data_IF_780452078414
#
_entry.id   IF_780452078414
#
_cell.length_a   1.000
_cell.length_b   1.000
_cell.length_c   1.000
_cell.angle_alpha   90.00
_cell.angle_beta   90.00
_cell.angle_gamma   90.00
#
_symmetry.space_group_name_H-M   'P 1'
#
loop_
_entity.id
_entity.type
_entity.pdbx_description
1 polymer ?
#
# COMPACT_ATOMS: atom_id res chain seq x y z
N UNK A 1 26.07 -5.18 -11.62
CA UNK A 1 25.10 -4.68 -12.72
C UNK A 1 23.88 -3.93 -11.34
N UNK A 2 24.07 -2.59 -10.64
CA UNK A 2 23.63 -2.32 -9.26
C UNK A 2 21.67 -1.60 -9.34
N UNK A 3 21.42 -3.14 -9.00
CA UNK A 3 19.82 -2.55 -9.59
C UNK A 3 19.47 -1.98 -7.98
N UNK A 4 19.77 -1.14 -7.59
CA UNK A 4 19.17 -0.07 -6.76
C UNK A 4 19.43 0.94 -7.29
N UNK A 5 17.36 1.84 -7.17
CA UNK A 5 17.79 2.93 -6.87
C UNK A 5 17.56 4.15 -5.93
N UNK A 6 18.98 4.17 -5.79
CA UNK A 6 18.98 5.04 -4.95
C UNK A 6 19.35 6.52 -5.33
N UNK A 7 19.14 7.04 -6.95
CA UNK A 7 18.88 7.97 -7.15
C UNK A 7 18.51 8.86 -6.83
N UNK A 8 17.54 8.84 -6.33
CA UNK A 8 16.93 9.65 -5.57
C UNK A 8 17.03 10.17 -3.76
N UNK A 9 17.55 9.06 -3.59
CA UNK A 9 18.21 9.45 -2.06
C UNK A 9 19.39 9.89 -2.21
N UNK A 10 19.77 11.38 -0.97
CA UNK A 10 21.10 11.94 -0.41
C UNK A 10 22.04 11.38 -0.86
N UNK A 11 23.43 11.74 -1.36
CA UNK A 11 24.39 11.09 -1.31
C UNK A 11 24.85 10.68 0.34
N UNK A 12 24.57 11.70 1.42
CA UNK A 12 24.79 11.50 2.29
C UNK A 12 24.09 10.37 3.06
N UNK A 13 23.36 9.86 2.79
CA UNK A 13 22.13 9.21 3.36
C UNK A 13 22.38 7.66 3.22
N UNK A 14 23.57 7.73 1.12
CA UNK A 14 23.52 6.25 1.19
C UNK A 14 24.58 5.50 1.96
N UNK A 15 25.30 6.06 2.57
CA UNK A 15 26.34 4.57 2.91
C UNK A 15 24.96 4.50 4.65
N UNK A 16 24.73 5.40 4.93
CA UNK A 16 23.56 4.83 5.75
C UNK A 16 22.48 4.10 5.62
N UNK A 17 21.68 3.47 4.65
CA UNK A 17 21.04 2.79 3.82
C UNK A 17 21.43 2.06 3.45
N UNK A 18 22.68 1.91 3.13
CA UNK A 18 23.31 0.67 2.81
C UNK A 18 23.60 0.27 4.19
N UNK A 19 24.19 0.68 4.80
CA UNK A 19 24.19 -0.25 6.00
C UNK A 19 23.27 -0.66 6.84
N UNK A 20 21.92 0.06 6.92
CA UNK A 20 20.38 -0.45 7.46
C UNK A 20 20.18 -1.72 6.85
N UNK A 21 20.73 -1.55 5.24
CA UNK A 21 19.94 -2.60 4.41
C UNK A 21 20.93 -4.18 4.55
N UNK A 22 22.38 -3.81 5.23
CA UNK A 22 23.70 -4.99 5.64
C UNK A 22 22.80 -5.54 6.68
N UNK A 23 22.40 -4.66 7.73
CA UNK A 23 21.99 -5.01 9.33
C UNK A 23 20.57 -5.95 9.21
N UNK A 24 19.54 -5.37 8.42
CA UNK A 24 18.54 -5.87 8.00
C UNK A 24 18.42 -7.39 7.26
N UNK A 25 19.73 -7.34 6.71
CA UNK A 25 19.81 -9.15 5.81
C UNK A 25 19.15 -8.82 5.10
N UNK A 26 18.73 -7.60 3.64
CA UNK A 26 18.03 -7.58 3.11
C UNK A 26 18.20 -8.49 1.87
N UNK A 27 17.09 -8.60 1.07
CA UNK A 27 17.47 -9.09 0.16
C UNK A 27 17.77 -8.21 -1.30
N UNK A 28 18.91 -7.68 -1.15
CA UNK A 28 19.51 -6.79 -2.18
C UNK A 28 19.79 -7.60 -3.84
N UNK A 29 20.79 -8.11 -4.02
CA UNK A 29 20.82 -8.79 -5.39
C UNK A 29 19.69 -10.27 -5.74
N UNK A 30 19.44 -9.91 -6.70
CA UNK A 30 18.72 -11.40 -7.50
C UNK A 30 20.31 -12.57 -7.55
N UNK A 31 19.84 -13.44 -7.30
CA UNK A 31 20.73 -14.75 -7.97
C UNK A 31 20.92 -14.50 -9.37
N UNK A 32 22.26 -14.93 -10.20
CA UNK A 32 22.24 -14.92 -11.52
C UNK A 32 21.18 -15.74 -12.54
N UNK A 33 20.72 -16.82 -11.51
CA UNK A 33 19.97 -17.53 -12.46
C UNK A 33 18.29 -16.89 -12.77
N UNK A 34 17.89 -16.14 -11.49
CA UNK A 34 16.98 -15.51 -11.47
C UNK A 34 16.69 -14.65 -12.29
N UNK A 35 18.28 -13.94 -12.67
CA UNK A 35 18.35 -12.37 -13.73
C UNK A 35 18.35 -13.03 -15.01
N UNK A 36 19.16 -14.25 -14.88
CA UNK A 36 19.09 -14.70 -16.28
C UNK A 36 17.74 -15.48 -17.18
N UNK A 37 16.88 -16.32 -16.02
CA UNK A 37 15.73 -16.26 -16.28
C UNK A 37 14.48 -15.54 -16.51
N UNK A 38 14.62 -13.85 -16.10
CA UNK A 38 13.58 -12.58 -16.48
C UNK A 38 14.41 -12.27 -17.51
N UNK A 39 15.46 -12.16 -18.03
CA UNK A 39 15.75 -11.85 -19.03
C UNK A 39 15.02 -12.31 -20.48
N UNK A 40 15.67 -14.04 -20.44
CA UNK A 40 14.96 -14.84 -21.28
C UNK A 40 13.57 -14.57 -21.36
N UNK A 41 12.45 -14.43 -20.34
CA UNK A 41 11.18 -14.22 -20.32
C UNK A 41 10.74 -13.08 -21.54
N UNK A 42 11.60 -12.17 -20.49
CA UNK A 42 11.29 -10.68 -21.28
C UNK A 42 11.48 -10.51 -22.74
N UNK A 43 12.80 -11.38 -23.15
CA UNK A 43 13.22 -11.21 -24.78
C UNK A 43 11.87 -12.72 -25.88
N UNK A 44 11.78 -13.34 -25.11
CA UNK A 44 10.93 -14.84 -25.30
C UNK A 44 9.89 -15.27 -24.14
N UNK A 45 8.43 -14.34 -24.22
CA UNK A 45 7.87 -14.31 -23.71
C UNK A 45 6.86 -15.56 -23.98
N UNK A 46 6.37 -16.62 -22.88
CA UNK A 46 5.70 -17.40 -23.13
C UNK A 46 4.31 -17.62 -24.26
N UNK A 47 3.67 -18.51 -24.50
CA UNK A 47 2.20 -17.96 -25.40
C UNK A 47 1.43 -17.64 -24.87
N UNK A 48 0.66 -16.74 -25.44
CA UNK A 48 -0.78 -16.24 -25.30
C UNK A 48 -1.77 -17.35 -25.29
N UNK A 49 -1.52 -18.63 -25.92
CA UNK A 49 -2.89 -18.88 -26.62
C UNK A 49 -3.98 -19.14 -25.25
N UNK A 50 -5.16 -18.73 -25.45
CA UNK A 50 -6.12 -18.77 -24.49
C UNK A 50 -6.60 -17.17 -23.95
N UNK A 51 -5.85 -16.65 -24.37
CA UNK A 51 -5.42 -14.98 -23.64
C UNK A 51 -7.05 -14.57 -24.52
N UNK A 52 -7.48 -13.89 -23.97
CA UNK A 52 -8.96 -13.40 -25.00
C UNK A 52 -7.78 -12.05 -25.62
N UNK A 53 -7.84 -11.20 -26.67
CA UNK A 53 -7.45 -10.01 -27.56
C UNK A 53 -8.82 -9.10 -26.49
N UNK A 54 -8.02 -8.17 -25.32
CA UNK A 54 -9.08 -7.01 -25.05
C UNK A 54 -8.37 -5.59 -25.45
N UNK A 55 -7.21 -5.53 -26.64
CA UNK A 55 -6.87 -4.48 -26.75
C UNK A 55 -7.51 -3.22 -27.93
N UNK A 56 -9.42 -3.67 -27.57
CA UNK A 56 -10.19 -2.79 -27.94
C UNK A 56 -9.95 -1.72 -26.99
N UNK A 57 -9.93 -1.95 -25.61
CA UNK A 57 -10.85 -1.39 -24.39
C UNK A 57 -9.41 -0.71 -24.45
N UNK A 58 -10.09 1.14 -24.20
CA UNK A 58 -8.96 2.33 -24.08
C UNK A 58 -8.75 2.35 -22.39
N UNK A 59 -7.87 1.06 -21.80
CA UNK A 59 -7.22 0.98 -20.60
C UNK A 59 -5.97 2.60 -20.09
N UNK A 60 -5.82 2.84 -19.36
CA UNK A 60 -5.08 3.79 -19.01
C UNK A 60 -4.74 3.70 -17.18
N UNK A 61 -3.25 3.63 -16.84
CA UNK A 61 -3.03 3.68 -15.36
C UNK A 61 -2.83 4.88 -15.00
N UNK A 62 -3.41 4.90 -13.56
CA UNK A 62 -2.64 6.21 -12.39
C UNK A 62 -1.64 6.07 -11.59
N UNK A 63 -0.52 6.97 -11.76
CA UNK A 63 0.54 6.03 -10.72
C UNK A 63 1.06 7.65 -10.61
N UNK A 64 2.17 7.40 -9.72
CA UNK A 64 3.27 8.79 -9.69
C UNK A 64 3.88 8.42 -10.84
N UNK A 65 4.85 9.62 -11.03
CA UNK A 65 5.15 10.07 -12.30
C UNK A 65 6.66 9.21 -12.91
N UNK A 66 7.15 8.56 -11.64
CA UNK A 66 8.13 7.86 -11.33
C UNK A 66 8.23 6.05 -11.40
N UNK A 67 7.27 6.04 -11.51
CA UNK A 67 6.75 4.41 -11.29
C UNK A 67 6.20 3.84 -12.57
N UNK A 68 7.17 2.67 -12.66
CA UNK A 68 7.20 1.86 -13.88
C UNK A 68 6.85 -0.01 -13.25
N UNK A 69 6.77 -0.16 -12.31
CA UNK A 69 6.06 -1.14 -12.05
C UNK A 69 4.64 -1.19 -11.64
N UNK A 70 3.87 -1.17 -12.96
CA UNK A 70 2.17 -0.81 -13.01
C UNK A 70 1.69 -1.94 -13.09
N UNK A 71 0.87 -2.21 -12.07
CA UNK A 71 0.46 -3.44 -11.58
C UNK A 71 -1.02 -3.35 -11.79
N UNK A 72 -1.89 -2.03 -12.58
CA UNK A 72 -3.48 -1.90 -12.67
C UNK A 72 -3.82 -0.67 -13.77
N UNK A 73 -4.38 -1.14 -14.28
CA UNK A 73 -5.50 -0.44 -15.50
C UNK A 73 -6.46 -0.56 -15.35
N UNK A 74 -7.13 0.63 -15.71
CA UNK A 74 -8.86 0.36 -15.26
C UNK A 74 -9.23 1.72 -17.04
N UNK A 75 -10.26 1.21 -16.70
CA UNK A 75 -11.44 1.60 -17.75
C UNK A 75 -13.07 1.47 -16.99
N UNK A 76 -13.60 2.91 -17.44
CA UNK A 76 -15.39 3.05 -17.01
C UNK A 76 -15.84 3.15 -17.26
N UNK A 77 -17.25 2.45 -17.86
CA UNK A 77 -18.20 2.56 -18.75
C UNK A 77 -19.41 3.13 -18.04
N UNK A 78 -20.28 3.25 -18.51
CA UNK A 78 -22.02 3.40 -18.14
C UNK A 78 -22.41 1.96 -19.10
N UNK A 79 -23.30 1.55 -18.04
CA UNK A 79 -23.78 0.32 -17.99
C UNK A 79 -25.31 -0.09 -17.93
N UNK A 80 -26.41 0.57 -18.81
CA UNK A 80 -27.51 0.46 -18.72
C UNK A 80 -28.16 1.92 -17.31
N UNK A 81 -28.66 1.27 -16.06
CA UNK A 81 -28.45 2.36 -15.08
C UNK A 81 -27.29 2.32 -14.26
N UNK A 82 -26.16 1.54 -14.66
CA UNK A 82 -25.65 1.31 -13.67
C UNK A 82 -24.14 1.81 -14.07
N UNK A 83 -23.08 0.73 -13.91
CA UNK A 83 -21.33 1.18 -14.30
C UNK A 83 -20.60 -0.02 -14.96
N UNK A 84 -19.79 -0.37 -16.21
CA UNK A 84 -18.82 -1.10 -15.80
C UNK A 84 -17.61 -0.65 -15.71
N UNK A 85 -17.02 -1.45 -14.68
CA UNK A 85 -15.51 -1.06 -14.38
C UNK A 85 -14.60 -2.21 -14.75
N UNK A 86 -14.22 -2.17 -15.86
CA UNK A 86 -12.99 -2.86 -16.21
C UNK A 86 -11.71 -2.39 -15.52
N UNK A 87 -11.09 -3.61 -14.94
CA UNK A 87 -9.51 -3.14 -13.95
C UNK A 87 -8.49 -4.63 -14.52
N UNK A 88 -7.92 -3.97 -15.20
CA UNK A 88 -6.41 -5.24 -15.78
C UNK A 88 -5.44 -5.29 -14.53
N UNK A 89 -5.26 -6.73 -14.17
CA UNK A 89 -4.43 -6.46 -13.39
C UNK A 89 -2.90 -7.70 -14.21
N UNK A 90 -1.95 -6.98 -13.56
CA UNK A 90 -0.65 -7.52 -14.38
C UNK A 90 -0.38 -9.29 -14.14
N UNK A 91 -0.43 -10.30 -15.34
CA UNK A 91 -0.64 -11.31 -15.19
C UNK A 91 1.18 -12.02 -14.62
N UNK A 92 1.49 -11.83 -13.70
CA UNK A 92 2.71 -12.51 -13.29
C UNK A 92 2.77 -13.47 -13.22
N UNK A 93 1.52 -14.41 -13.15
CA UNK A 93 2.07 -16.10 -13.33
C UNK A 93 1.73 -16.74 -14.75
N UNK A 94 1.78 -15.36 -15.62
CA UNK A 94 2.05 -15.92 -16.96
C UNK A 94 3.81 -16.17 -17.55
N UNK A 95 4.65 -15.04 -16.75
CA UNK A 95 5.68 -15.29 -16.23
C UNK A 95 6.29 -16.49 -15.62
N UNK A 96 5.89 -16.47 -14.41
CA UNK A 96 6.59 -16.80 -12.97
C UNK A 96 5.99 -18.47 -13.26
N UNK A 97 6.77 -19.36 -13.56
CA UNK A 97 6.29 -20.94 -13.12
C UNK A 97 6.05 -21.06 -12.05
N UNK A 98 5.92 -21.80 -11.47
CA UNK A 98 5.71 -22.37 -10.37
C UNK A 98 7.07 -23.43 -9.97
N UNK A 99 7.82 -23.44 -9.03
CA UNK A 99 9.03 -24.23 -8.73
C UNK A 99 10.44 -23.39 -9.47
N UNK A 100 10.14 -22.82 -10.47
CA UNK A 100 11.06 -21.92 -10.81
C UNK A 100 12.41 -21.21 -10.57
N UNK A 101 13.41 -20.61 -10.87
CA UNK A 101 14.31 -19.76 -10.03
C UNK A 101 13.52 -18.13 -9.46
N UNK A 102 12.51 -17.42 -10.25
CA UNK A 102 11.86 -16.75 -10.15
C UNK A 102 10.71 -17.11 -9.31
N UNK A 103 10.23 -17.82 -9.15
CA UNK A 103 9.40 -18.49 -8.22
C UNK A 103 9.66 -18.45 -6.85
N UNK A 104 11.02 -19.55 -6.74
CA UNK A 104 11.61 -19.35 -5.50
C UNK A 104 11.62 -17.96 -4.82
N UNK A 105 12.33 -17.29 -5.52
CA UNK A 105 13.15 -16.06 -5.25
C UNK A 105 11.68 -14.93 -4.66
N UNK A 106 10.69 -14.86 -4.95
CA UNK A 106 9.70 -14.15 -4.68
C UNK A 106 9.24 -14.78 -3.53
N UNK A 107 9.22 -16.27 -3.54
CA UNK A 107 8.89 -16.64 -2.08
C UNK A 107 9.92 -16.45 -0.82
N UNK A 108 11.04 -16.07 -1.57
CA UNK A 108 12.07 -15.64 -0.68
C UNK A 108 11.55 -14.06 -0.13
N UNK A 109 11.76 -13.46 -1.26
CA UNK A 109 11.52 -12.11 -0.99
C UNK A 109 10.07 -11.32 -0.10
N UNK A 110 8.96 -12.07 -0.49
CA UNK A 110 7.23 -12.41 -0.20
C UNK A 110 7.45 -10.69 -0.73
N UNK A 111 7.56 -10.01 -0.72
CA UNK A 111 7.17 -8.42 -1.56
C UNK A 111 8.30 -6.94 -1.56
N UNK A 112 7.98 -6.31 -2.59
CA UNK A 112 9.17 -5.46 -2.81
C UNK A 112 8.85 -4.72 -1.63
N UNK A 113 9.76 -3.82 -1.16
CA UNK A 113 10.57 -3.33 0.12
C UNK A 113 10.61 -1.62 -0.40
N UNK A 114 9.46 -0.72 0.20
CA UNK A 114 9.80 0.49 -0.26
C UNK A 114 10.42 1.17 0.51
N UNK A 115 10.82 2.34 0.35
CA UNK A 115 11.86 3.08 1.53
C UNK A 115 11.83 4.88 0.79
N UNK A 116 11.43 6.04 1.31
CA UNK A 116 11.86 7.25 0.84
C UNK A 116 13.06 7.20 -0.04
N UNK A 117 12.67 7.01 -1.84
CA UNK A 117 13.95 7.10 -2.85
C UNK A 117 14.21 6.17 -3.14
N UNK A 118 14.15 4.80 -2.14
CA UNK A 118 14.86 3.17 -2.70
C UNK A 118 13.80 2.42 -2.64
N UNK A 119 14.04 1.20 -3.33
CA UNK A 119 13.50 0.28 -3.31
C UNK A 119 13.92 -1.13 -3.49
N UNK A 120 13.54 -2.32 -2.78
CA UNK A 120 13.96 -3.53 -3.29
C UNK A 120 12.62 -4.50 -3.83
N UNK A 121 12.87 -4.53 -5.01
CA UNK A 121 11.32 -5.24 -5.79
C UNK A 121 11.40 -6.91 -5.48
N UNK A 122 10.72 -6.99 -6.26
CA UNK A 122 9.84 -8.64 -5.64
C UNK A 122 10.65 -9.58 -6.31
N UNK A 123 10.12 -8.54 -7.84
CA UNK A 123 10.96 -9.55 -9.36
C UNK A 123 11.74 -8.50 -9.89
N UNK A 124 12.68 -9.21 -10.64
CA UNK A 124 13.40 -8.63 -11.22
C UNK A 124 12.94 -7.61 -12.24
N UNK A 125 13.77 -5.90 -12.21
CA UNK A 125 13.01 -5.38 -13.25
C UNK A 125 13.13 -5.35 -14.37
N UNK A 126 13.69 -6.44 -15.63
CA UNK A 126 13.23 -7.07 -16.77
C UNK A 126 11.58 -7.72 -16.94
N UNK A 127 10.81 -8.30 -15.70
CA UNK A 127 9.58 -8.48 -15.07
C UNK A 127 9.30 -7.53 -14.95
N UNK A 128 9.31 -7.12 -13.81
CA UNK A 128 8.53 -5.35 -13.03
C UNK A 128 8.27 -4.63 -13.25
N UNK A 129 9.27 -4.37 -14.46
CA UNK A 129 9.52 -3.10 -15.09
C UNK A 129 9.24 -3.00 -16.32
N UNK A 130 9.85 -3.92 -16.95
CA UNK A 130 9.00 -4.28 -18.69
C UNK A 130 8.10 -5.28 -18.35
N UNK A 131 8.67 -6.81 -18.71
CA UNK A 131 7.38 -7.43 -19.64
C UNK A 131 6.23 -7.51 -18.60
N UNK A 132 6.06 -7.73 -17.39
CA UNK A 132 5.12 -7.65 -16.58
C UNK A 132 4.51 -6.59 -16.62
N UNK A 133 4.88 -5.18 -16.64
CA UNK A 133 4.32 -4.71 -16.19
C UNK A 133 3.39 -3.70 -17.26
N UNK A 134 2.26 -2.88 -16.93
CA UNK A 134 1.35 -2.32 -17.82
C UNK A 134 1.45 -0.88 -18.21
N UNK A 135 2.75 -1.20 -18.95
CA UNK A 135 3.59 0.10 -19.60
C UNK A 135 2.76 1.06 -20.58
N UNK A 136 2.72 2.00 -21.00
CA UNK A 136 2.11 2.42 -21.57
C UNK A 136 3.08 2.98 -22.86
N UNK A 137 3.66 1.64 -23.66
CA UNK A 137 4.48 2.05 -24.51
C UNK A 137 4.34 1.04 -26.04
N UNK A 138 2.96 1.00 -26.22
CA UNK A 138 2.33 0.38 -27.18
C UNK A 138 2.22 -0.81 -27.48
N UNK A 139 3.13 -1.54 -26.78
CA UNK A 139 2.86 -2.97 -26.68
C UNK A 139 1.78 -4.28 -25.74
N UNK A 140 0.68 -5.03 -26.13
CA UNK A 140 0.21 -5.75 -25.60
C UNK A 140 0.55 -6.43 -24.47
N UNK A 141 0.02 -6.50 -23.77
CA UNK A 141 0.44 -6.89 -21.87
C UNK A 141 -0.35 -7.95 -21.52
N UNK A 142 0.15 -9.25 -20.98
CA UNK A 142 -0.99 -10.31 -20.61
C UNK A 142 -1.34 -9.67 -19.25
N UNK A 143 -2.65 -9.64 -18.68
CA UNK A 143 -3.46 -9.39 -17.65
C UNK A 143 -4.78 -10.48 -17.15
N UNK A 144 -4.71 -10.41 -15.93
CA UNK A 144 -6.02 -11.00 -15.29
C UNK A 144 -6.79 -9.84 -15.32
N UNK A 145 -7.90 -10.04 -16.20
CA UNK A 145 -8.55 -8.75 -16.14
C UNK A 145 -9.92 -9.38 -15.65
N UNK A 146 -10.55 -8.04 -14.83
CA UNK A 146 -11.81 -8.08 -14.10
C UNK A 146 -12.67 -7.44 -14.53
N UNK A 147 -13.99 -7.52 -15.41
CA UNK A 147 -15.05 -6.88 -15.38
C UNK A 147 -16.24 -6.98 -14.28
N UNK A 148 -16.31 -5.64 -13.75
CA UNK A 148 -17.04 -5.57 -12.37
C UNK A 148 -18.53 -5.02 -13.15
N UNK A 149 -19.98 -5.61 -13.13
CA UNK A 149 -21.03 -4.94 -13.24
C UNK A 149 -21.61 -4.23 -11.86
N UNK A 150 -21.87 -2.96 -12.24
CA UNK A 150 -22.33 -2.28 -11.28
C UNK A 150 -23.39 -1.65 -11.14
N UNK A 151 -24.43 -1.98 -10.49
CA UNK A 151 -26.01 -1.24 -10.17
C UNK A 151 -25.81 0.48 -10.66
N UNK A 152 -26.63 0.94 -10.26
CA UNK A 152 -26.58 2.51 -10.36
C UNK A 152 -26.61 3.48 -9.39
N UNK A 153 -26.48 2.33 -7.66
CA UNK A 153 -25.73 2.85 -6.38
C UNK A 153 -24.42 2.61 -6.19
N UNK A 154 -23.90 1.76 -7.16
CA UNK A 154 -22.59 1.14 -7.27
C UNK A 154 -22.32 -0.37 -6.67
N UNK A 155 -23.33 -0.95 -6.26
CA UNK A 155 -23.16 -2.64 -6.08
C UNK A 155 -22.63 -3.15 -7.09
N UNK A 156 -21.93 -4.60 -6.51
CA UNK A 156 -21.88 -5.81 -7.57
C UNK A 156 -22.81 -6.28 -7.73
N UNK A 157 -23.69 -6.48 -9.16
CA UNK A 157 -24.42 -6.96 -9.50
C UNK A 157 -23.78 -8.59 -10.04
N UNK A 158 -22.60 -8.70 -10.68
CA UNK A 158 -21.41 -9.88 -10.96
C UNK A 158 -20.45 -9.23 -11.31
N UNK A 159 -19.39 -10.69 -11.16
CA UNK A 159 -17.80 -10.14 -12.05
C UNK A 159 -17.37 -11.09 -12.70
N UNK A 160 -17.19 -11.15 -13.62
CA UNK A 160 -15.98 -11.83 -14.46
C UNK A 160 -14.78 -11.97 -14.43
N UNK A 161 -13.84 -12.92 -14.48
CA UNK A 161 -12.45 -12.73 -14.50
C UNK A 161 -11.89 -13.57 -16.29
N UNK A 162 -10.85 -13.34 -16.37
CA UNK A 162 -10.52 -13.67 -17.63
C UNK A 162 -8.83 -13.60 -17.96
N UNK A 163 -8.09 -14.52 -18.70
CA UNK A 163 -6.74 -13.95 -19.07
C UNK A 163 -7.03 -13.18 -20.59
N UNK A 164 -6.45 -11.87 -20.53
CA UNK A 164 -6.89 -10.92 -21.80
C UNK A 164 -5.30 -10.41 -22.25
N UNK A 165 -5.16 -10.25 -23.18
CA UNK A 165 -4.00 -9.31 -23.62
C UNK A 165 -4.78 -7.97 -23.75
N UNK A 166 -4.26 -6.56 -22.87
CA UNK A 166 -4.62 -5.54 -23.21
C UNK A 166 -3.64 -4.64 -23.23
N UNK A 167 -4.24 -3.39 -24.20
CA UNK A 167 -3.28 -2.26 -24.33
C UNK A 167 -3.18 -0.92 -23.36
N UNK A 168 -2.74 -0.88 -22.60
CA UNK A 168 -2.59 0.53 -21.72
C UNK A 168 -2.03 1.61 -23.01
N UNK A 169 -3.00 2.31 -23.22
CA UNK A 169 -3.17 4.00 -23.61
C UNK A 169 -2.20 4.86 -23.21
N UNK A 170 -2.35 5.07 -22.05
CA UNK A 170 -1.63 6.17 -21.43
C UNK A 170 -1.56 6.35 -20.03
N UNK A 171 -0.31 6.23 -19.53
CA UNK A 171 0.36 6.52 -18.29
C UNK A 171 -0.56 7.95 -17.23
N UNK A 172 -1.31 8.33 -16.47
CA UNK A 172 -1.88 8.98 -15.87
C UNK A 172 -1.17 9.17 -14.65
N UNK A 173 -1.29 10.25 -14.29
CA UNK A 173 -0.94 10.52 -12.35
C UNK A 173 -2.00 11.60 -11.80
N UNK A 174 -1.91 11.36 -10.36
CA UNK A 174 -3.14 11.77 -9.82
C UNK A 174 -3.36 13.43 -10.08
N UNK A 175 -2.64 13.89 -9.70
CA UNK A 175 -2.55 15.52 -9.68
C UNK A 175 -2.73 15.88 -11.55
N UNK A 176 -2.22 15.10 -12.46
CA UNK A 176 -3.24 15.65 -13.81
C UNK A 176 -4.69 15.12 -13.69
N UNK A 177 -4.72 14.11 -13.53
CA UNK A 177 -5.96 13.45 -13.31
C UNK A 177 -7.22 14.56 -12.32
N UNK A 178 -6.95 14.74 -11.36
CA UNK A 178 -7.48 15.67 -11.01
C UNK A 178 -7.64 16.96 -11.31
N UNK A 179 -6.62 17.97 -12.03
CA UNK A 179 -6.50 18.65 -12.75
C UNK A 179 -7.90 18.70 -13.68
N UNK A 180 -7.46 17.73 -14.92
CA UNK A 180 -8.45 17.33 -16.19
C UNK A 180 -9.70 17.06 -15.63
N UNK A 181 -10.26 16.78 -14.75
CA UNK A 181 -11.40 16.63 -13.75
C UNK A 181 -11.86 17.77 -13.57
N UNK A 182 -11.62 18.59 -12.79
CA UNK A 182 -11.66 19.70 -12.29
C UNK A 182 -11.93 20.54 -13.56
N UNK A 183 -11.47 20.73 -14.65
CA UNK A 183 -11.59 21.62 -15.82
C UNK A 183 -12.49 20.96 -16.86
N UNK A 184 -12.94 19.87 -16.45
CA UNK A 184 -13.99 19.20 -17.39
C UNK A 184 -13.83 18.59 -18.61
N UNK A 185 -12.07 18.33 -18.49
CA UNK A 185 -11.70 17.58 -19.72
C UNK A 185 -10.68 16.27 -19.20
N UNK A 186 -11.13 15.59 -18.21
CA UNK A 186 -10.89 14.08 -18.44
C UNK A 186 -10.79 13.08 -19.21
N UNK A 187 -9.84 12.41 -19.41
CA UNK A 187 -9.67 11.22 -20.29
C UNK A 187 -11.28 9.89 -19.84
N UNK A 188 -11.84 9.63 -21.30
CA UNK A 188 -13.13 9.01 -21.24
C UNK A 188 -12.81 7.81 -20.23
N UNK A 189 -11.64 7.13 -20.10
CA UNK A 189 -11.51 6.18 -19.48
C UNK A 189 -11.66 6.13 -17.34
N UNK A 190 -11.39 7.57 -17.54
CA UNK A 190 -11.47 7.85 -15.84
C UNK A 190 -11.90 8.61 -15.81
N UNK A 191 -13.36 9.05 -16.82
CA UNK A 191 -14.26 10.33 -16.66
C UNK A 191 -15.53 9.75 -15.39
N UNK A 192 -15.80 8.91 -15.53
CA UNK A 192 -16.80 8.30 -14.30
C UNK A 192 -15.91 7.64 -12.79
N UNK A 193 -14.68 7.75 -12.67
CA UNK A 193 -13.85 7.60 -11.71
C UNK A 193 -14.35 8.27 -10.58
N UNK A 194 -14.52 9.70 -10.11
CA UNK A 194 -15.28 10.16 -9.18
C UNK A 194 -16.63 9.65 -9.08
N UNK A 195 -17.37 9.47 -10.09
CA UNK A 195 -18.80 9.16 -9.62
C UNK A 195 -18.74 7.88 -8.73
N UNK A 196 -18.00 6.89 -9.61
CA UNK A 196 -18.24 5.27 -8.84
C UNK A 196 -17.31 5.23 -7.71
N UNK A 197 -16.20 6.32 -7.61
CA UNK A 197 -15.19 6.27 -6.17
C UNK A 197 -16.66 6.57 -5.13
N UNK A 198 -17.14 8.00 -5.62
CA UNK A 198 -18.00 8.37 -4.34
C UNK A 198 -19.06 7.47 -3.83
N UNK A 199 -19.83 6.58 -4.96
CA UNK A 199 -20.79 5.91 -4.83
C UNK A 199 -20.24 4.65 -3.79
N UNK A 200 -18.76 3.90 -4.14
CA UNK A 200 -18.10 2.87 -3.40
C UNK A 200 -17.84 3.38 -2.11
N UNK A 201 -17.12 4.81 -1.79
CA UNK A 201 -17.12 5.58 -0.56
C UNK A 201 -18.21 5.07 0.39
N UNK A 202 -19.29 5.87 -0.13
CA UNK A 202 -20.82 5.64 0.60
C UNK A 202 -21.10 3.95 1.10
N UNK A 203 -21.08 2.78 0.19
CA UNK A 203 -20.88 1.87 0.72
C UNK A 203 -19.65 1.38 2.03
N UNK A 204 -18.72 1.97 1.47
CA UNK A 204 -17.73 1.70 2.66
C UNK A 204 -18.17 2.52 4.08
N UNK A 205 -18.81 3.64 3.75
CA UNK A 205 -19.39 4.06 5.09
C UNK A 205 -20.75 3.38 5.32
N UNK A 206 -21.34 2.58 5.29
CA UNK A 206 -22.95 2.32 5.72
C UNK A 206 -22.36 0.85 6.08
N UNK A 207 -21.23 0.22 5.22
CA UNK A 207 -20.69 -1.29 6.02
C UNK A 207 -19.47 -0.95 7.38
N UNK A 208 -19.43 0.53 7.49
CA UNK A 208 -18.70 0.86 8.72
C UNK A 208 -17.71 0.79 8.62
N UNK A 209 -16.56 0.80 7.16
CA UNK A 209 -15.46 0.67 7.18
C UNK A 209 -14.36 2.33 6.80
N UNK A 210 -13.14 1.91 7.26
CA UNK A 210 -12.56 3.00 7.52
C UNK A 210 -11.27 3.31 6.62
N UNK A 211 -10.96 4.53 5.50
CA UNK A 211 -9.81 4.94 5.36
C UNK A 211 -8.88 6.10 6.01
N UNK A 212 -7.47 5.52 6.57
CA UNK A 212 -6.78 6.23 6.66
C UNK A 212 -6.39 7.35 5.95
N UNK A 213 -6.96 8.20 5.61
CA UNK A 213 -6.26 9.57 4.88
C UNK A 213 -4.53 10.07 5.49
N UNK A 214 -3.97 8.97 6.06
CA UNK A 214 -2.51 9.65 6.00
C UNK A 214 -1.56 10.84 4.97
N UNK A 215 -1.43 11.55 5.46
CA UNK A 215 -0.53 12.45 4.11
C UNK A 215 0.97 11.45 4.05
N UNK A 216 1.65 11.46 3.13
CA UNK A 216 2.84 10.69 2.95
C UNK A 216 3.48 11.70 3.38
N UNK A 217 4.60 11.27 3.67
CA UNK A 217 6.00 11.86 4.21
C UNK A 217 6.72 11.79 3.05
N UNK A 218 7.48 12.98 2.25
CA UNK A 218 8.31 12.77 0.77
C UNK A 218 9.76 13.45 0.94
N UNK A 219 10.72 12.81 1.02
CA UNK A 219 11.92 13.91 0.96
C UNK A 219 11.85 14.57 -0.52
N UNK A 220 11.99 16.09 -0.06
CA UNK A 220 12.63 17.10 -1.11
C UNK A 220 13.57 17.77 -1.03
N UNK A 221 14.34 17.50 -2.14
CA UNK A 221 15.57 18.78 -2.78
C UNK A 221 14.96 19.77 -2.56
N UNK A 222 15.74 21.23 -1.22
CA UNK A 222 15.77 22.18 -0.68
C UNK A 222 17.00 22.44 -1.46
N UNK A 223 17.78 21.78 -2.35
CA UNK A 223 19.14 22.45 -3.14
C UNK A 223 20.47 22.01 -1.57
N UNK A 224 20.50 23.16 -1.06
CA UNK A 224 21.92 23.19 0.32
C UNK A 224 21.35 22.15 1.12
N UNK A 225 19.91 21.60 1.36
CA UNK A 225 19.42 20.75 2.43
C UNK A 225 18.41 20.45 1.91
N UNK A 226 18.08 18.93 2.90
CA UNK A 226 16.72 18.04 2.25
C UNK A 226 15.99 18.69 3.62
N UNK A 227 14.75 18.33 3.11
CA UNK A 227 13.22 18.57 3.72
C UNK A 227 12.43 17.57 3.34
N UNK A 228 11.53 17.18 5.13
CA UNK A 228 10.85 16.02 5.20
C UNK A 228 9.28 17.43 4.73
N UNK A 229 8.47 16.44 3.83
CA UNK A 229 7.51 17.27 3.87
C UNK A 229 5.94 16.04 3.61
N UNK A 230 4.83 16.67 4.09
CA UNK A 230 3.46 15.94 4.51
C UNK A 230 2.89 16.29 3.07
N UNK A 231 2.66 15.16 2.60
CA UNK A 231 1.69 15.09 0.89
C UNK A 231 0.10 14.77 1.65
N UNK A 232 -0.12 15.66 0.60
CA UNK A 232 -1.91 15.52 1.35
C UNK A 232 -2.29 14.49 0.19
N UNK A 233 -3.12 13.61 0.05
CA UNK A 233 -4.14 13.01 -1.03
C UNK A 233 -4.77 13.81 -2.13
N UNK A 234 -5.04 13.58 -3.07
CA UNK A 234 -5.95 14.61 -4.05
C UNK A 234 -7.21 13.87 -3.89
N UNK A 235 -8.42 13.97 -4.47
CA UNK A 235 -9.48 13.45 -3.99
C UNK A 235 -9.74 11.53 -5.26
N UNK A 236 -8.76 11.98 -6.23
CA UNK A 236 -8.83 10.79 -7.25
C UNK A 236 -7.94 10.22 -6.68
N UNK A 237 -7.18 9.97 -5.89
CA UNK A 237 -6.31 8.79 -5.37
C UNK A 237 -7.61 7.99 -4.37
N UNK A 238 -8.21 8.68 -3.13
CA UNK A 238 -9.48 7.68 -2.54
C UNK A 238 -10.50 6.74 -3.83
N UNK A 239 -10.51 7.62 -5.00
CA UNK A 239 -11.29 7.47 -5.91
C UNK A 239 -11.11 6.26 -6.32
N UNK A 240 -9.80 6.37 -6.94
CA UNK A 240 -8.63 4.90 -7.57
C UNK A 240 -8.83 3.88 -6.34
N UNK A 241 -8.30 4.04 -4.97
CA UNK A 241 -8.61 3.36 -3.69
C UNK A 241 -9.75 2.08 -4.12
N UNK A 242 -10.69 2.90 -4.00
CA UNK A 242 -12.17 2.27 -3.93
C UNK A 242 -12.35 0.97 -5.40
N UNK A 243 -11.70 1.41 -6.34
CA UNK A 243 -11.92 0.52 -7.30
C UNK A 243 -10.95 -0.56 -6.98
N UNK A 244 -9.71 -0.38 -6.24
CA UNK A 244 -8.87 -1.47 -5.86
C UNK A 244 -9.42 -2.45 -5.12
N UNK A 245 -10.07 -1.64 -3.71
CA UNK A 245 -11.05 -2.01 -2.17
C UNK A 245 -12.06 -3.02 -2.90
N UNK A 246 -12.66 -2.57 -3.96
CA UNK A 246 -13.99 -3.34 -4.73
C UNK A 246 -13.33 -4.88 -5.21
N UNK A 247 -12.18 -4.56 -5.87
CA UNK A 247 -11.75 -5.95 -6.64
C UNK A 247 -11.47 -6.88 -5.73
N UNK A 248 -11.00 -6.47 -4.20
CA UNK A 248 -10.16 -7.59 -3.38
C UNK A 248 -11.61 -7.87 -2.52
N UNK A 249 -12.94 -7.01 -2.91
CA UNK A 249 -14.25 -7.98 -2.29
C UNK A 249 -14.43 -8.67 -2.83
N UNK A 250 -14.89 -8.15 -3.96
CA UNK A 250 -14.70 -9.61 -4.98
C UNK A 250 -14.34 -10.64 -4.84
N UNK A 251 -13.00 -10.48 -4.63
CA UNK A 251 -12.09 -11.56 -5.05
C UNK A 251 -12.33 -12.54 -3.55
N UNK A 252 -12.28 -11.62 -2.09
CA UNK A 252 -13.18 -12.77 -1.00
C UNK A 252 -13.91 -13.23 -1.05
N UNK A 253 -14.51 -12.58 -1.57
CA UNK A 253 -16.18 -13.18 -1.92
C UNK A 253 -16.32 -14.69 -2.64
N UNK A 254 -15.61 -14.31 -4.21
CA UNK A 254 -15.42 -15.99 -4.90
C UNK A 254 -14.73 -16.81 -3.94
N UNK A 255 -13.15 -16.72 -3.28
CA UNK A 255 -12.69 -17.50 -2.40
C UNK A 255 -13.61 -18.14 -1.61
N UNK A 256 -14.29 -17.57 -0.70
CA UNK A 256 -15.23 -17.98 -0.34
C UNK A 256 -16.30 -19.17 -0.37
N UNK A 257 -17.02 -18.42 -1.62
CA UNK A 257 -17.99 -18.92 -2.13
C UNK A 257 -17.90 -20.49 -2.51
N UNK A 258 -16.30 -20.49 -3.00
CA UNK A 258 -15.63 -21.28 -3.60
C UNK A 258 -14.95 -22.69 -2.72
N UNK A 259 -14.63 -22.07 -1.47
CA UNK A 259 -14.31 -22.75 -0.51
C UNK A 259 -12.33 -23.06 -0.82
N UNK A 260 -11.63 -22.22 -1.03
CA UNK A 260 -10.66 -21.48 -1.27
C UNK A 260 -10.14 -20.06 -1.24
N UNK A 261 -9.60 -20.40 0.07
CA UNK A 261 -9.83 -18.71 0.13
C UNK A 261 -7.92 -18.10 1.09
N UNK A 262 -7.23 -16.98 0.16
CA UNK A 262 -6.49 -16.38 1.21
C UNK A 262 -6.84 -15.02 1.30
N UNK A 263 -7.50 -14.59 2.51
CA UNK A 263 -8.34 -13.85 2.57
C UNK A 263 -7.20 -13.12 3.81
N UNK A 264 -7.17 -11.71 3.54
CA UNK A 264 -6.08 -10.74 4.06
C UNK A 264 -7.07 -10.42 5.54
N UNK A 265 -7.00 -10.64 6.60
CA UNK A 265 -7.73 -10.39 8.10
C UNK A 265 -7.21 -9.51 8.72
N UNK A 266 -7.97 -9.13 10.30
CA UNK A 266 -8.10 -7.87 10.82
C UNK A 266 -8.62 -8.35 11.90
N UNK A 267 -8.25 -8.88 13.03
CA UNK A 267 -9.08 -8.90 14.10
C UNK A 267 -9.78 -7.67 14.85
N UNK A 268 -10.83 -7.76 15.44
CA UNK A 268 -11.06 -6.40 15.79
C UNK A 268 -10.89 -6.00 17.10
N UNK A 269 -10.47 -4.74 17.23
CA UNK A 269 -9.67 -3.73 17.89
C UNK A 269 -10.51 -4.02 19.31
N UNK A 270 -9.29 -4.44 20.74
CA UNK A 270 -9.78 -4.73 21.64
C UNK A 270 -10.40 -3.65 22.56
N UNK A 271 -11.73 -3.41 22.91
CA UNK A 271 -12.13 -2.60 23.65
C UNK A 271 -11.12 -1.13 24.77
N UNK A 272 -10.34 -1.94 24.97
CA UNK A 272 -9.47 -1.22 25.98
C UNK A 272 -8.47 -0.47 25.37
N UNK A 273 -8.67 -0.65 23.94
CA UNK A 273 -7.42 -0.31 22.93
C UNK A 273 -8.30 0.85 22.66
N UNK A 274 -9.58 0.77 22.30
CA UNK A 274 -10.42 2.01 21.62
C UNK A 274 -10.56 3.16 22.67
N UNK A 275 -10.94 2.47 24.29
CA UNK A 275 -10.76 3.09 25.42
C UNK A 275 -9.14 4.26 25.23
N UNK A 276 -8.58 3.57 25.29
CA UNK A 276 -6.93 4.21 24.93
C UNK A 276 -6.55 5.32 23.76
N UNK A 277 -7.42 4.91 23.10
CA UNK A 277 -7.38 5.71 21.70
C UNK A 277 -8.55 6.72 22.07
N UNK A 278 -9.32 6.81 22.41
CA UNK A 278 -9.80 7.94 23.31
C UNK A 278 -9.55 8.72 23.75
N UNK A 279 -9.12 8.48 24.84
CA UNK A 279 -8.30 8.69 26.17
C UNK A 279 -7.09 9.71 25.46
N UNK A 280 -6.54 9.05 24.77
CA UNK A 280 -5.08 10.39 23.87
C UNK A 280 -5.85 11.10 23.46
N UNK A 281 -6.92 10.93 22.15
CA UNK A 281 -7.55 12.34 21.76
C UNK A 281 -7.94 13.18 22.50
N UNK A 282 -8.71 12.71 23.69
CA UNK A 282 -8.89 13.68 24.66
C UNK A 282 -7.68 14.72 25.12
N UNK A 283 -6.98 14.14 25.32
CA UNK A 283 -5.44 14.49 25.50
C UNK A 283 -5.08 15.42 24.94
N UNK A 284 -5.19 15.56 23.64
CA UNK A 284 -4.37 15.61 22.88
C UNK A 284 -5.51 17.02 22.31
N UNK A 285 -6.52 17.19 22.98
CA UNK A 285 -7.51 18.56 22.79
C UNK A 285 -8.24 17.72 21.42
N UNK A 286 -8.42 17.09 20.76
CA UNK A 286 -9.34 16.58 20.11
C UNK A 286 -10.60 15.29 20.31
N UNK A 287 -11.63 15.98 20.57
CA UNK A 287 -13.11 15.70 21.56
C UNK A 287 -13.29 14.55 20.74
N UNK A 288 -13.55 13.23 21.23
CA UNK A 288 -14.38 11.84 20.70
C UNK A 288 -15.75 12.20 21.62
N UNK A 289 -16.87 12.24 20.48
CA UNK A 289 -17.85 12.71 21.19
C UNK A 289 -18.96 11.58 22.26
N UNK A 290 -19.61 11.61 23.20
CA UNK A 290 -20.38 10.35 23.75
C UNK A 290 -21.31 10.17 22.44
N UNK A 291 -21.39 8.68 22.22
CA UNK A 291 -22.33 7.88 20.74
C UNK A 291 -21.66 8.31 19.61
N UNK A 292 -20.82 8.90 19.32
CA UNK A 292 -19.81 8.83 18.35
C UNK A 292 -19.24 7.63 17.96
N UNK A 293 -19.26 6.84 16.79
CA UNK A 293 -18.85 5.94 16.56
C UNK A 293 -17.41 5.76 15.91
N UNK A 294 -15.94 4.17 16.08
CA UNK A 294 -15.03 4.68 15.89
C UNK A 294 -15.04 5.58 14.40
N UNK A 295 -15.49 4.98 13.50
CA UNK A 295 -15.44 5.10 11.74
C UNK A 295 -15.79 6.18 11.88
N UNK A 296 -16.91 7.21 12.49
CA UNK A 296 -17.40 8.81 12.46
C UNK A 296 -16.70 9.40 12.63
N UNK A 297 -15.71 9.04 13.89
CA UNK A 297 -14.86 10.04 14.47
C UNK A 297 -13.63 9.72 13.80
N UNK A 298 -12.85 8.75 13.08
CA UNK A 298 -12.00 9.27 11.85
C UNK A 298 -12.09 9.70 11.13
N UNK A 299 -13.28 9.42 9.96
CA UNK A 299 -13.53 10.39 9.27
C UNK A 299 -13.37 11.75 9.07
N UNK A 300 -14.30 12.57 10.29
CA UNK A 300 -14.29 13.65 10.49
C UNK A 300 -12.69 14.35 10.87
N UNK A 301 -11.53 13.44 10.89
CA UNK A 301 -10.40 14.24 11.43
C UNK A 301 -9.66 14.70 10.28
N UNK A 302 -9.04 16.15 10.31
CA UNK A 302 -8.51 16.79 9.46
C UNK A 302 -7.17 16.54 9.21
N UNK A 303 -6.23 16.07 8.12
CA UNK A 303 -4.92 15.18 8.19
C UNK A 303 -4.22 16.80 8.23
N UNK A 304 -4.72 18.02 8.30
CA UNK A 304 -4.19 19.41 7.91
C UNK A 304 -3.75 19.87 9.10
N UNK A 305 -5.37 19.41 10.08
CA UNK A 305 -4.66 20.01 11.60
C UNK A 305 -3.93 19.44 12.19
N UNK A 306 -2.50 19.67 12.59
CA UNK A 306 -1.99 18.89 13.43
C UNK A 306 -2.06 17.94 15.01
N UNK A 307 -3.26 18.53 15.57
CA UNK A 307 -3.76 17.65 16.76
C UNK A 307 -4.39 16.89 15.82
N UNK A 308 -4.94 17.20 15.03
CA UNK A 308 -5.92 15.71 14.39
C UNK A 308 -5.15 14.87 13.55
N UNK A 309 -4.27 15.27 12.82
CA UNK A 309 -3.13 14.21 11.90
C UNK A 309 -2.55 13.31 13.46
N UNK A 310 -2.09 13.92 14.74
CA UNK A 310 -1.62 13.14 15.59
C UNK A 310 -2.45 12.36 16.14
N UNK A 311 -3.56 12.26 16.27
CA UNK A 311 -4.85 11.49 16.59
C UNK A 311 -5.16 10.61 15.65
N UNK A 312 -5.17 10.22 14.34
CA UNK A 312 -5.01 10.05 12.59
C UNK A 312 -3.92 8.81 13.28
N UNK A 313 -2.79 9.09 13.38
CA UNK A 313 -1.75 8.46 13.38
C UNK A 313 -1.34 7.62 14.43
N UNK A 314 -2.36 8.01 15.95
CA UNK A 314 -2.27 6.77 16.70
C UNK A 314 -3.47 5.49 16.46
N UNK A 315 -4.89 6.18 15.34
CA UNK A 315 -5.47 5.33 15.10
C UNK A 315 -4.71 4.02 14.49
N UNK A 316 -3.79 4.11 13.94
CA UNK A 316 -2.75 2.62 12.98
C UNK A 316 -3.32 1.97 13.82
N UNK A 317 -2.81 2.30 15.94
CA UNK A 317 -2.49 1.35 16.45
C UNK A 317 -3.65 0.05 16.34
N UNK A 318 -5.09 0.93 15.73
CA UNK A 318 -6.28 -0.32 16.21
C UNK A 318 -6.20 -1.25 14.98
N UNK A 319 -5.04 -0.92 13.75
CA UNK A 319 -4.82 -2.11 12.98
C UNK A 319 -3.84 -3.47 13.23
N UNK A 320 -3.44 -3.42 14.59
CA UNK A 320 -2.76 -4.49 14.44
C UNK A 320 -2.99 -5.59 14.51
N UNK A 321 -2.52 -6.68 14.49
CA UNK A 321 -2.60 -7.77 14.30
C UNK A 321 -3.35 -8.40 12.85
N UNK A 322 -3.15 -7.28 11.76
CA UNK A 322 -3.61 -8.11 10.15
C UNK A 322 -2.57 -8.93 9.62
N UNK A 323 -3.06 -9.80 9.16
CA UNK A 323 -2.70 -10.98 9.11
C UNK A 323 -2.93 -11.59 7.47
N UNK A 324 -2.63 -12.59 6.99
CA UNK A 324 -3.59 -13.63 5.91
C UNK A 324 -3.76 -15.02 6.88
N UNK A 325 -4.80 -15.06 6.50
CA UNK A 325 -5.52 -16.18 6.48
C UNK A 325 -5.68 -17.51 5.55
N UNK A 326 -5.46 -18.80 5.44
CA UNK A 326 -5.70 -19.59 4.13
C UNK A 326 -6.15 -20.63 4.67
N UNK A 327 -7.23 -21.22 3.75
CA UNK A 327 -8.51 -22.26 3.72
C UNK A 327 -8.14 -23.18 2.62
N UNK A 328 -8.76 -24.18 2.39
CA UNK A 328 -9.23 -25.17 1.05
C UNK A 328 -10.12 -26.50 1.33
N UNK A 329 -11.26 -26.58 0.54
CA UNK A 329 -12.83 -27.09 1.36
C UNK A 329 -13.29 -26.78 2.17
N UNK A 330 -13.31 -27.04 3.67
CA UNK A 330 -13.70 -26.36 4.57
C UNK A 330 -13.30 -24.68 5.01
N UNK A 331 -14.29 -24.25 5.22
CA UNK A 331 -14.19 -22.44 5.39
C UNK A 331 -14.26 -22.27 6.55
N UNK A 332 -12.97 -21.66 7.22
CA UNK A 332 -12.67 -21.48 8.95
C UNK A 332 -14.38 -21.07 9.47
N UNK A 333 -14.25 -21.38 10.90
CA UNK A 333 -15.51 -20.86 11.86
C UNK A 333 -14.33 -19.59 12.56
N UNK A 334 -15.09 -18.93 12.77
CA UNK A 334 -14.30 -17.32 13.54
C UNK A 334 -14.57 -16.07 12.31
N UNK A 335 -13.27 -15.26 12.67
CA UNK A 335 -13.21 -14.26 11.93
C UNK A 335 -12.58 -14.06 10.80
N UNK A 336 -13.36 -13.81 9.40
CA UNK A 336 -13.04 -13.91 8.18
C UNK A 336 -12.61 -12.41 7.20
N UNK A 337 -12.84 -11.27 8.69
CA UNK A 337 -13.30 -9.80 8.22
C UNK A 337 -11.80 -9.50 7.91
N UNK A 338 -11.32 -8.35 7.70
CA UNK A 338 -10.62 -7.32 7.46
C UNK A 338 -11.45 -6.30 8.54
N UNK A 339 -11.56 -6.17 9.75
CA UNK A 339 -12.21 -5.08 10.70
C UNK A 339 -12.36 -3.84 10.72
N UNK A 340 -11.12 -2.84 9.96
CA UNK A 340 -11.44 -1.71 9.74
C UNK A 340 -12.08 -1.64 7.96
N UNK A 341 -11.81 -2.62 7.60
CA UNK A 341 -12.98 -2.52 6.19
C UNK A 341 -14.38 -3.03 6.12
N UNK A 342 -14.62 -3.92 7.59
CA UNK A 342 -15.66 -3.48 7.53
C UNK A 342 -16.55 -4.93 6.83
N UNK A 343 -15.37 -5.73 6.32
CA UNK A 343 -15.72 -6.99 5.35
C UNK A 343 -14.85 -8.03 5.09
N UNK A 344 -14.46 -9.08 4.55
CA UNK A 344 -13.98 -10.00 4.32
C UNK A 344 -13.11 -9.43 2.92
N UNK A 345 -12.28 -10.09 2.73
CA UNK A 345 -10.94 -9.07 2.24
C UNK A 345 -10.24 -9.72 1.20
N UNK A 346 -9.66 -9.62 0.15
CA UNK A 346 -8.08 -10.69 -0.33
C UNK A 346 -7.38 -9.77 -1.35
N UNK A 347 -5.82 -9.43 -0.91
CA UNK A 347 -5.29 -8.58 -1.70
C UNK A 347 -4.76 -9.63 -2.90
N UNK A 348 -5.43 -8.51 -4.22
CA UNK A 348 -5.54 -9.24 -5.52
C UNK A 348 -5.13 -8.39 -7.00
N UNK A 349 -4.65 -7.15 -6.46
CA UNK A 349 -4.44 -6.12 -7.22
C UNK A 349 -2.79 -5.65 -7.24
N UNK A 350 -2.34 -5.92 -6.38
CA UNK A 350 -0.68 -6.30 -6.78
C UNK A 350 -0.17 -7.12 -6.84
N UNK A 351 0.22 -8.17 -7.98
CA UNK A 351 0.88 -9.31 -8.06
C UNK A 351 3.01 -8.87 -8.18
N UNK A 352 2.86 -7.54 -9.19
CA UNK A 352 4.28 -7.10 -9.44
C UNK A 352 4.96 -6.65 -8.14
N UNK A 353 4.35 -6.90 -7.45
CA UNK A 353 5.43 -6.65 -5.18
C UNK A 353 4.68 -7.01 -4.43
N UNK A 354 3.67 -7.94 -4.44
CA UNK A 354 3.22 -9.02 -3.43
C UNK A 354 2.69 -10.17 -3.98
N UNK A 355 3.46 -11.33 -3.57
CA UNK A 355 3.49 -12.62 -3.94
C UNK A 355 2.48 -13.13 -3.62
N UNK A 356 1.54 -12.81 -2.32
CA UNK A 356 -0.31 -13.62 -2.35
C UNK A 356 -1.49 -13.16 -3.34
N UNK A 357 -0.89 -11.89 -3.77
CA UNK A 357 -2.13 -11.29 -5.13
C UNK A 357 -2.25 -12.98 -6.11
N UNK A 358 -0.73 -13.53 -6.36
CA UNK A 358 -0.49 -14.40 -7.99
C UNK A 358 -1.98 -15.45 -7.07
N UNK A 359 -1.34 -15.91 -5.94
CA UNK A 359 -2.14 -16.89 -5.78
C UNK A 359 -3.57 -16.74 -5.51
N UNK A 360 -4.23 -15.74 -5.13
CA UNK A 360 -5.58 -15.09 -4.75
C UNK A 360 -5.99 -14.95 -6.62
N UNK A 361 -5.11 -15.05 -7.67
CA UNK A 361 -5.56 -14.68 -8.77
C UNK A 361 -5.58 -15.28 -9.58
N UNK A 362 -5.20 -16.91 -9.22
CA UNK A 362 -5.51 -17.88 -9.95
C UNK A 362 -6.53 -18.97 -9.70
N UNK A 363 -6.88 -18.64 -8.07
CA UNK A 363 -7.92 -19.11 -7.30
C UNK A 363 -9.33 -18.18 -8.27
N UNK A 364 -9.40 -17.33 -8.54
CA UNK A 364 -10.45 -16.52 -8.37
C UNK A 364 -10.28 -16.67 -10.17
N UNK A 365 -9.33 -16.74 -10.98
CA UNK A 365 -9.42 -17.36 -12.59
C UNK A 365 -10.21 -18.81 -12.80
N UNK A 366 -9.54 -19.84 -11.76
CA UNK A 366 -10.00 -21.15 -11.74
C UNK A 366 -11.77 -21.15 -11.31
N UNK A 367 -12.05 -20.47 -10.32
CA UNK A 367 -13.62 -20.08 -9.56
C UNK A 367 -14.36 -19.15 -11.02
N UNK A 368 -13.79 -18.23 -11.47
CA UNK A 368 -14.63 -17.95 -12.74
C UNK A 368 -14.87 -18.66 -14.00
N UNK A 369 -13.98 -19.40 -14.45
CA UNK A 369 -13.86 -20.40 -15.65
C UNK A 369 -14.77 -21.85 -14.95
N UNK A 370 -15.03 -22.06 -13.75
CA UNK A 370 -15.46 -23.38 -13.26
C UNK A 370 -14.29 -24.60 -13.57
N UNK A 371 -12.59 -23.84 -13.67
CA UNK A 371 -11.68 -25.11 -13.39
C UNK A 371 -11.11 -25.42 -12.11
N UNK A 372 -10.35 -26.60 -12.63
CA UNK A 372 -9.89 -27.02 -11.23
C UNK A 372 -8.65 -25.19 -10.28
N UNK A 373 -8.40 -25.25 -9.52
CA UNK A 373 -7.71 -24.46 -8.96
C UNK A 373 -6.32 -25.35 -8.96
N UNK A 374 -4.99 -24.66 -9.39
CA UNK A 374 -3.84 -25.35 -9.57
C UNK A 374 -3.37 -25.92 -8.31
N UNK A 375 -2.66 -26.95 -8.57
CA UNK A 375 -2.13 -27.76 -7.72
C UNK A 375 -1.06 -27.49 -6.46
N UNK A 376 -0.06 -26.70 -7.13
CA UNK A 376 0.89 -25.66 -7.04
C UNK A 376 0.14 -24.29 -5.68
N UNK A 377 -0.94 -24.29 -6.15
CA UNK A 377 -1.70 -22.86 -5.46
C UNK A 377 -1.90 -23.55 -3.69
N UNK A 378 -2.45 -24.73 -4.15
CA UNK A 378 -2.78 -25.79 -3.17
C UNK A 378 -2.48 -26.04 -1.88
N UNK A 379 -0.68 -26.54 -2.48
CA UNK A 379 0.57 -26.73 -1.77
C UNK A 379 0.83 -25.61 -1.09
N UNK A 380 1.46 -24.57 -1.97
CA UNK A 380 1.72 -23.66 -1.67
C UNK A 380 0.72 -22.19 -0.29
N UNK A 381 -0.83 -22.58 -0.24
CA UNK A 381 -1.49 -21.54 0.39
C UNK A 381 -1.00 -22.07 1.99
N UNK A 382 -0.80 -23.06 2.58
CA UNK A 382 0.04 -22.70 4.06
C UNK A 382 1.01 -22.22 4.75
N UNK A 383 1.77 -21.94 3.65
CA UNK A 383 3.17 -21.66 3.86
C UNK A 383 2.66 -20.01 3.75
N UNK A 384 2.45 -19.44 2.98
CA UNK A 384 1.95 -17.85 2.88
C UNK A 384 1.57 -17.12 4.18
N UNK A 385 1.25 -17.42 4.83
CA UNK A 385 0.91 -16.25 6.35
C UNK A 385 1.92 -15.89 6.82
N UNK A 386 3.00 -16.99 6.77
CA UNK A 386 4.73 -16.79 7.37
C UNK A 386 5.15 -16.04 6.36
N UNK A 387 5.19 -16.54 5.31
CA UNK A 387 6.04 -15.59 4.07
C UNK A 387 5.81 -14.23 4.23
N UNK A 388 4.55 -14.04 4.55
CA UNK A 388 3.60 -12.83 4.22
C UNK A 388 4.38 -11.69 5.66
N UNK A 389 4.30 -12.65 6.69
CA UNK A 389 4.06 -11.94 7.81
C UNK A 389 5.63 -11.43 8.42
N UNK A 390 6.58 -12.87 7.81
CA UNK A 390 8.01 -12.18 7.55
C UNK A 390 8.62 -11.62 6.73
N UNK A 391 7.78 -11.00 5.48
CA UNK A 391 8.43 -10.14 4.90
C UNK A 391 7.60 -8.76 5.24
N UNK A 392 6.27 -8.80 5.60
CA UNK A 392 5.82 -7.82 6.10
C UNK A 392 6.61 -7.30 7.51
N UNK A 393 7.44 -8.01 8.24
CA UNK A 393 8.44 -7.66 9.56
C UNK A 393 9.54 -6.85 8.63
N UNK A 394 9.84 -7.37 7.47
CA UNK A 394 11.64 -6.83 7.31
C UNK A 394 11.13 -5.15 6.05
N UNK A 395 10.01 -5.39 6.14
CA UNK A 395 9.34 -3.79 4.92
C UNK A 395 9.60 -2.97 6.38
N UNK A 396 8.56 -3.16 7.22
CA UNK A 396 8.25 -2.35 8.42
C UNK A 396 9.61 -1.87 8.78
N UNK A 397 10.51 -2.71 9.72
CA UNK A 397 11.74 -2.63 9.70
C UNK A 397 12.78 -1.52 8.59
N UNK A 398 12.80 -1.88 7.34
CA UNK A 398 13.50 -0.90 6.70
C UNK A 398 12.71 0.29 6.22
N UNK A 399 11.59 0.39 6.05
CA UNK A 399 11.06 1.56 5.73
C UNK A 399 10.90 2.54 7.32
N UNK A 400 10.75 2.26 8.66
CA UNK A 400 11.40 2.95 9.78
C UNK A 400 12.47 3.32 9.52
N UNK A 401 13.26 2.22 9.52
CA UNK A 401 14.82 2.64 9.42
C UNK A 401 15.26 3.82 8.59
N UNK A 402 14.86 3.48 6.98
CA UNK A 402 14.87 4.74 6.47
C UNK A 402 14.57 6.19 7.19
N UNK A 403 13.23 6.56 7.42
CA UNK A 403 12.37 7.23 8.04
C UNK A 403 13.90 8.00 9.25
N UNK A 404 14.22 7.13 10.24
CA UNK A 404 15.14 7.44 11.25
C UNK A 404 15.91 8.25 10.26
N UNK A 405 16.66 7.82 9.46
CA UNK A 405 18.02 8.05 8.75
C UNK A 405 17.64 9.40 7.92
N UNK A 406 16.45 9.66 7.12
CA UNK A 406 15.93 10.63 6.41
C UNK A 406 15.74 11.70 8.04
N UNK A 407 15.31 12.02 8.78
CA UNK A 407 15.06 12.78 9.95
C UNK A 407 16.32 12.94 10.52
N UNK A 408 17.10 12.20 10.91
CA UNK A 408 18.02 12.57 11.31
C UNK A 408 19.32 13.56 10.14
N UNK A 409 19.01 13.02 8.77
CA UNK A 409 19.46 14.12 8.13
C UNK A 409 19.11 15.49 7.84
N UNK A 410 17.77 15.40 8.27
CA UNK A 410 17.19 16.79 8.49
C UNK A 410 17.62 17.86 9.54
N UNK A 411 18.10 16.76 10.69
CA UNK A 411 18.41 17.92 11.46
C UNK A 411 20.12 17.80 11.90
N UNK A 412 20.56 17.18 10.68
CA UNK A 412 22.16 17.17 10.93
C UNK A 412 22.84 18.46 10.55
N UNK A 413 23.75 19.23 11.50
CA UNK A 413 24.10 20.48 12.04
C UNK A 413 23.60 21.30 12.40
N UNK A 414 22.09 20.92 12.77
CA UNK A 414 20.76 21.81 14.04
C UNK A 414 21.13 21.59 15.57
N UNK A 415 22.58 20.50 15.38
CA UNK A 415 22.80 20.54 17.28
C UNK A 415 22.72 21.93 18.23
N UNK A 416 21.81 21.97 18.62
CA UNK A 416 22.10 22.86 20.10
C UNK A 416 20.25 23.98 19.95
N UNK A 417 19.80 23.89 18.71
CA UNK A 417 18.33 24.16 18.31
C UNK A 417 17.77 23.81 19.13
N UNK A 418 16.33 24.56 19.48
CA UNK A 418 15.62 24.76 20.08
C UNK A 418 14.43 24.80 19.15
N UNK A 419 13.44 23.76 19.32
CA UNK A 419 12.40 23.15 18.52
C UNK A 419 11.26 23.38 18.76
N UNK A 420 10.23 23.93 18.91
CA UNK A 420 8.63 23.63 19.31
C UNK A 420 8.08 21.91 18.23
N UNK A 421 7.55 21.46 19.54
CA UNK A 421 7.14 20.17 18.65
C UNK A 421 5.79 19.56 19.79
N UNK A 422 5.11 19.19 19.48
CA UNK A 422 3.41 18.60 19.80
C UNK A 422 4.02 16.87 20.31
N UNK A 423 3.69 16.78 21.65
CA UNK A 423 4.31 15.52 21.53
C UNK A 423 2.95 14.42 21.61
N UNK A 424 3.26 13.65 20.39
CA UNK A 424 2.06 12.84 19.74
C UNK A 424 1.93 11.75 20.59
N UNK A 425 3.05 10.94 21.24
CA UNK A 425 2.50 9.54 22.07
C UNK A 425 3.57 9.33 23.16
N UNK A 426 3.14 8.91 23.84
CA UNK A 426 4.39 8.66 24.72
C UNK A 426 3.92 6.22 25.27
N UNK A 427 4.97 5.90 25.34
CA UNK A 427 5.03 4.72 25.58
C UNK A 427 4.84 4.60 27.23
N UNK A 428 3.68 4.21 27.95
CA UNK A 428 3.83 4.16 29.35
C UNK A 428 4.89 3.41 30.06
N UNK A 429 5.24 2.34 29.53
CA UNK A 429 6.19 1.59 30.37
C UNK A 429 7.73 2.17 30.37
N UNK A 430 8.06 2.76 29.07
CA UNK A 430 9.50 3.21 28.67
C UNK A 430 9.56 4.82 29.02
N UNK A 431 8.68 5.29 29.01
CA UNK A 431 8.54 6.57 29.03
C UNK A 431 8.89 7.20 27.86
N UNK A 432 9.40 7.35 27.07
CA UNK A 432 9.85 7.48 25.78
C UNK A 432 8.66 7.79 24.42
N UNK A 433 8.72 9.10 25.01
CA UNK A 433 7.47 9.76 23.80
C UNK A 433 8.05 9.93 22.19
N UNK A 434 6.90 10.55 21.75
CA UNK A 434 6.76 11.13 20.29
C UNK A 434 6.59 12.05 20.20
N UNK A 435 7.42 12.81 19.67
CA UNK A 435 7.13 14.61 19.32
C UNK A 435 7.37 14.24 17.85
N UNK A 436 5.90 15.56 17.50
CA UNK A 436 5.87 15.81 15.91
C UNK A 436 6.29 17.06 15.66
N UNK A 437 7.40 17.21 14.89
CA UNK A 437 7.98 18.93 14.71
C UNK A 437 7.41 19.24 13.19
N UNK A 438 6.28 19.89 13.48
CA UNK A 438 5.35 20.62 12.51
C UNK A 438 6.01 20.98 11.16
N UNK A 439 6.99 21.98 11.49
CA UNK A 439 7.55 23.08 10.60
C UNK A 439 8.37 22.15 9.53
N UNK A 440 9.20 21.13 10.25
CA UNK A 440 9.94 20.11 9.68
C UNK A 440 9.45 18.52 8.97
N UNK A 441 8.34 18.07 9.57
CA UNK A 441 7.73 16.84 9.65
C UNK A 441 8.28 15.78 9.66
N UNK A 442 9.27 15.81 11.09
CA UNK A 442 9.99 14.90 11.74
C UNK A 442 9.38 14.46 12.70
N UNK A 443 9.20 13.01 13.19
CA UNK A 443 8.50 12.47 14.26
C UNK A 443 9.81 12.58 15.09
N UNK A 444 9.90 12.75 16.38
CA UNK A 444 11.27 12.39 16.75
C UNK A 444 10.98 11.58 18.35
N UNK A 445 12.07 11.26 19.29
CA UNK A 445 11.88 10.22 20.52
C UNK A 445 12.09 11.03 21.59
N UNK A 446 11.30 11.59 23.02
CA UNK A 446 12.06 12.10 23.81
C UNK A 446 11.96 11.52 24.83
N UNK A 447 12.12 11.74 26.32
CA UNK A 447 11.21 11.18 27.45
C UNK A 447 10.37 12.30 28.21
N UNK A 448 9.32 11.15 28.42
CA UNK A 448 8.35 12.31 28.43
C UNK A 448 7.10 11.48 29.62
N UNK A 449 6.22 12.48 30.24
CA UNK A 449 5.22 11.96 30.83
C UNK A 449 4.58 11.54 30.20
N UNK A 450 3.35 10.32 30.46
CA UNK A 450 2.01 10.37 29.49
C UNK A 450 1.12 11.27 29.50
N UNK A 451 0.97 11.79 30.79
CA UNK A 451 0.27 12.99 30.85
C UNK A 451 0.53 13.97 30.07
N UNK A 452 1.65 14.35 29.52
CA UNK A 452 2.00 15.36 28.74
C UNK A 452 1.46 15.29 27.41
N UNK A 453 0.96 14.06 26.95
CA UNK A 453 0.34 13.99 25.53
C UNK A 453 0.07 14.54 25.14
N UNK A 454 -0.06 15.54 23.78
CA UNK A 454 -1.13 16.64 23.15
C UNK A 454 -0.07 18.27 23.65
N UNK A 455 0.66 18.33 24.57
CA UNK A 455 1.27 19.52 24.90
C UNK A 455 2.41 19.71 23.90
N UNK A 456 2.27 21.01 23.39
CA UNK A 456 3.33 21.75 22.82
C UNK A 456 4.69 21.58 23.61
N UNK A 457 5.84 20.94 23.17
CA UNK A 457 7.21 21.28 23.75
C UNK A 457 8.24 21.67 23.39
N UNK A 458 9.38 22.38 24.20
CA UNK A 458 10.17 22.86 23.49
C UNK A 458 11.63 21.41 23.80
N UNK A 459 12.39 20.98 22.98
CA UNK A 459 13.03 20.27 22.71
C UNK A 459 14.54 20.65 22.14
N UNK A 460 15.76 20.35 22.67
CA UNK A 460 16.71 20.87 21.95
C UNK A 460 17.60 19.45 21.43
N UNK A 461 18.27 19.61 20.05
CA UNK A 461 18.91 18.63 19.59
C UNK A 461 20.07 18.60 20.22
N UNK A 462 20.16 17.37 20.76
CA UNK A 462 21.89 17.39 21.38
C UNK A 462 22.66 16.65 20.75
N UNK A 463 22.49 15.20 20.21
CA UNK A 463 23.52 14.98 19.10
C UNK A 463 22.18 14.19 17.72
N UNK A 464 22.97 14.33 16.88
CA UNK A 464 22.38 13.63 15.08
C UNK A 464 23.20 12.65 14.76
N UNK A 465 22.83 11.28 14.45
CA UNK A 465 23.67 10.06 14.22
C UNK A 465 23.53 10.05 13.12
N UNK A 466 23.94 10.74 11.69
CA UNK A 466 22.81 9.98 10.45
C UNK A 466 23.50 8.66 9.88
N UNK A 467 24.32 8.13 10.57
CA UNK A 467 24.78 6.69 10.18
C UNK A 467 23.91 5.54 10.89
N UNK A 468 23.21 5.81 12.10
CA UNK A 468 22.16 5.04 12.56
C UNK A 468 20.78 5.46 12.50
N UNK A 469 20.37 6.39 12.21
CA UNK A 469 19.40 6.81 12.01
C UNK A 469 19.09 8.04 13.41
N UNK A 470 20.23 8.08 14.27
CA UNK A 470 19.80 8.05 16.28
C UNK A 470 19.65 9.83 16.52
N UNK A 471 18.95 10.47 16.57
CA UNK A 471 18.79 11.71 16.76
C UNK A 471 18.16 12.19 19.03
N UNK A 472 18.87 12.31 19.67
CA UNK A 472 19.23 12.54 20.94
C UNK A 472 18.32 13.93 21.04
N UNK A 473 17.38 13.84 21.93
CA UNK A 473 16.73 14.96 22.27
C UNK A 473 16.57 15.24 23.68
N UNK A 474 16.54 16.79 24.33
CA UNK A 474 16.54 17.04 25.72
C UNK A 474 15.26 18.16 25.89
N UNK A 475 13.96 17.69 26.38
CA UNK A 475 12.92 18.45 26.95
C UNK A 475 13.96 19.70 27.59
N UNK A 476 13.36 20.94 26.84
CA UNK A 476 13.45 21.85 27.72
C UNK A 476 12.59 22.84 28.46
N UNK A 477 12.37 23.16 29.72
CA UNK A 477 11.16 23.66 30.04
C UNK A 477 10.93 25.18 29.88
#
# INVERSE_FOLDING_TARGET
MRLHHLADVPRKARPAISELQRRLELPLEFPDEVLAQAEELRRNPPSTDGYTDRTDIEFVTIDPPSSTDLDQALHIEREDDGYLVHYAIADVGHFVEPGSPLDVEAHRRGQTLYAPGARIPLHPPALSEDAGSLLADGRPRPAVLWSHHLDADGNVRHAEVERAMVLNRHKLHYAGVQADLDAGRAHPSVALLPTVGELRARIEVERGGISLNLPQQEIVDAGRHWELSFRGLVPVEDHNAQISLLTGFVAARMQIDGGYGVLRTLPPAEPSSVDRLRRAAATIGVPWEEGESYPEFVRRLDPNDPRELAVLTKCTILFRGAGYLTFFGQVPDGNLKHNALGAEYAHTTAPLRRLVDRYVLEICLSLANGTAVPDWVLRGMPELPEQMRSSGRRASAYENGVLDIAEALVLHGREGELMEGVLVDVNPRTRRGTVQIPDSAVELHVQANPRSVGETIRVRVDRVDVTTGDVELTRVN
#
